data_IF_829037267059
#
_entry.id   IF_829037267059
#
_cell.length_a   1.000
_cell.length_b   1.000
_cell.length_c   1.000
_cell.angle_alpha   90.00
_cell.angle_beta   90.00
_cell.angle_gamma   90.00
#
_symmetry.space_group_name_H-M   'P 1'
#
loop_
_entity.id
_entity.type
_entity.pdbx_description
1 polymer ?
#
# COMPACT_ATOMS: atom_id res chain seq x y z
N UNK A 1 -12.35 6.16 9.55
CA UNK A 1 -11.24 7.18 9.90
C UNK A 1 -10.65 5.91 10.91
N UNK A 2 -8.91 5.42 9.58
CA UNK A 2 -8.45 4.58 10.80
C UNK A 2 -7.27 5.46 11.12
N UNK A 3 -6.73 5.26 12.55
CA UNK A 3 -5.78 5.96 13.13
C UNK A 3 -5.06 4.68 14.12
N UNK A 4 -3.86 5.51 13.92
CA UNK A 4 -2.60 4.34 14.59
C UNK A 4 -1.59 5.77 15.31
N UNK A 5 -1.03 4.79 16.25
CA UNK A 5 -0.30 5.79 17.35
C UNK A 5 1.25 5.61 16.76
N UNK A 6 1.70 6.25 16.01
CA UNK A 6 3.42 6.70 16.18
C UNK A 6 4.23 7.20 17.39
N UNK A 7 5.16 6.31 18.12
CA UNK A 7 5.49 6.99 19.49
C UNK A 7 4.67 7.66 20.21
N UNK A 8 3.25 6.70 20.45
CA UNK A 8 2.62 7.01 21.01
C UNK A 8 0.96 8.22 21.24
N UNK A 9 1.40 9.50 20.17
CA UNK A 9 0.71 10.25 19.32
C UNK A 9 0.07 9.98 18.08
N UNK A 10 -1.24 9.87 18.30
CA UNK A 10 -2.09 10.02 17.50
C UNK A 10 -1.63 10.10 16.00
N UNK A 11 -2.14 9.49 15.05
CA UNK A 11 -1.15 10.09 13.78
C UNK A 11 -3.34 9.54 12.52
N UNK A 12 -3.53 10.09 11.78
CA UNK A 12 -4.37 10.17 10.52
C UNK A 12 -3.55 9.34 9.57
N UNK A 13 -4.32 8.44 9.50
CA UNK A 13 -4.33 7.69 7.86
C UNK A 13 -4.81 7.94 6.88
N UNK A 14 -4.36 8.64 5.65
CA UNK A 14 -5.17 9.36 4.57
C UNK A 14 -5.43 8.01 3.86
N UNK A 15 -6.42 8.03 2.99
CA UNK A 15 -6.84 6.85 2.23
C UNK A 15 -7.94 6.45 2.37
N UNK A 16 -8.31 4.90 1.64
CA UNK A 16 -9.10 4.04 1.97
C UNK A 16 -7.83 2.64 2.47
N UNK A 17 -8.32 2.15 3.31
CA UNK A 17 -7.77 0.88 3.92
C UNK A 17 -8.39 -0.42 3.19
N UNK A 18 -7.93 -1.00 2.58
CA UNK A 18 -8.26 -2.14 1.12
C UNK A 18 -8.40 -3.20 2.59
N UNK A 19 -9.72 -3.96 2.28
CA UNK A 19 -10.58 -5.33 2.75
C UNK A 19 -10.53 -6.05 2.53
N UNK A 20 -10.45 -7.76 3.13
CA UNK A 20 -10.21 -8.77 2.49
C UNK A 20 -11.71 -8.90 1.83
N UNK A 21 -11.09 -9.50 0.68
CA UNK A 21 -11.74 -9.62 -0.23
C UNK A 21 -11.80 -8.34 -1.54
N UNK A 22 -11.27 -7.38 -1.29
CA UNK A 22 -11.29 -6.27 -2.06
C UNK A 22 -10.21 -6.63 -3.20
N UNK A 23 -10.36 -6.16 -4.63
CA UNK A 23 -9.10 -6.39 -5.68
C UNK A 23 -8.12 -5.02 -5.19
N UNK A 24 -6.71 -5.69 -4.55
CA UNK A 24 -5.82 -4.63 -4.62
C UNK A 24 -6.05 -3.54 -5.46
N UNK A 25 -5.82 -2.37 -5.06
CA UNK A 25 -5.11 -1.25 -6.01
C UNK A 25 -3.78 -0.95 -6.53
N UNK A 26 -4.18 -0.90 -8.53
CA UNK A 26 -3.37 -0.41 -8.77
C UNK A 26 -1.81 0.52 -8.20
N UNK A 27 -0.78 0.12 -8.19
CA UNK A 27 0.21 1.06 -7.78
C UNK A 27 1.49 0.98 -8.57
N UNK A 28 2.51 2.50 -8.92
CA UNK A 28 3.30 2.45 -9.32
C UNK A 28 4.19 2.67 -7.73
N UNK A 29 5.67 2.09 -8.40
CA UNK A 29 6.69 2.31 -7.20
C UNK A 29 7.85 2.18 -8.06
N UNK A 30 9.08 2.78 -7.25
CA UNK A 30 10.35 3.24 -7.64
C UNK A 30 10.89 2.09 -7.13
N UNK A 31 11.76 1.05 -7.25
CA UNK A 31 12.74 0.38 -6.32
C UNK A 31 14.42 0.88 -6.54
N UNK A 32 14.54 0.37 -5.81
CA UNK A 32 16.31 0.69 -5.18
C UNK A 32 17.16 0.91 -6.14
N UNK A 33 16.85 -0.36 -7.24
CA UNK A 33 17.49 0.18 -8.66
C UNK A 33 16.81 1.42 -9.68
N UNK A 34 16.12 2.23 -9.26
CA UNK A 34 15.44 2.65 -10.02
C UNK A 34 14.71 2.36 -10.96
N UNK A 35 14.26 1.25 -11.45
CA UNK A 35 13.67 0.49 -11.79
C UNK A 35 11.84 0.44 -11.51
N UNK A 36 10.80 0.60 -12.38
CA UNK A 36 9.25 0.98 -11.89
C UNK A 36 8.80 -0.62 -11.83
N UNK A 37 8.39 -0.89 -10.41
CA UNK A 37 7.50 -1.75 -10.14
C UNK A 37 5.96 -1.45 -10.00
N UNK A 38 5.18 -2.05 -10.42
CA UNK A 38 3.80 -1.84 -10.69
C UNK A 38 3.02 -3.48 -10.44
N UNK A 39 1.83 -3.31 -10.01
CA UNK A 39 0.79 -4.02 -9.22
C UNK A 39 0.73 -5.34 -10.18
N UNK A 40 0.90 -5.39 -11.86
CA UNK A 40 0.81 -5.82 -12.85
C UNK A 40 2.34 -6.89 -13.08
N UNK A 41 2.98 -6.29 -12.27
CA UNK A 41 4.03 -7.33 -12.46
C UNK A 41 4.63 -8.24 -11.31
N UNK A 42 3.20 -8.35 -9.83
CA UNK A 42 3.09 -9.35 -9.10
C UNK A 42 2.14 -9.51 -8.75
N UNK A 43 1.61 -9.75 -10.34
CA UNK A 43 0.18 -10.63 -10.74
C UNK A 43 0.84 -11.77 -10.72
N UNK A 44 0.90 -12.57 -9.91
CA UNK A 44 1.26 -13.75 -10.11
C UNK A 44 2.18 -14.62 -8.90
N UNK A 45 2.85 -14.01 -7.79
CA UNK A 45 3.77 -14.58 -6.79
C UNK A 45 2.60 -14.95 -5.96
N UNK A 46 2.71 -16.09 -5.30
CA UNK A 46 1.44 -17.01 -4.57
C UNK A 46 2.26 -17.01 -3.41
#
# INVERSE_FOLDING_TARGET
MSGTKFKGNPVHLDGKFPKVGDKAPAFRLIAGDLSEKTLAGEVGER
#
